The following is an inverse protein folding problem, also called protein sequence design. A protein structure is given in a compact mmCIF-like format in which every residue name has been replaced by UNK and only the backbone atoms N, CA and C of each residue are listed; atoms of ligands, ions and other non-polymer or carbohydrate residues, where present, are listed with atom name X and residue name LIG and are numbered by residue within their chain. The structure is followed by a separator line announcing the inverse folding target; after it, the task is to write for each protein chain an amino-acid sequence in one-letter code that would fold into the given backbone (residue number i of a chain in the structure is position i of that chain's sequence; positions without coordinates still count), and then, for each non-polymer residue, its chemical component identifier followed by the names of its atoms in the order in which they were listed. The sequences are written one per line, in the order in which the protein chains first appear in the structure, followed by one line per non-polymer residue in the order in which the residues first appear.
data_IF_949715884342
#
_entry.id   IF_949715884342
#
_cell.length_a   1.000
_cell.length_b   1.000
_cell.length_c   1.000
_cell.angle_alpha   90.00
_cell.angle_beta   90.00
_cell.angle_gamma   90.00
#
_symmetry.space_group_name_H-M   'P 1'
#
loop_
_entity.id
_entity.type
_entity.pdbx_description
1 polymer ?
#
# COMPACT_ATOMS: atom_id res chain seq x y z
N UNK A 1 40.83 -3.96 19.93
CA UNK A 1 42.00 -4.35 19.42
C UNK A 1 40.89 -5.25 19.02
N UNK A 2 39.31 -5.18 19.39
CA UNK A 2 38.27 -6.04 18.33
C UNK A 2 37.81 -5.59 16.89
N UNK A 3 38.25 -3.77 16.33
CA UNK A 3 37.47 -3.50 15.55
C UNK A 3 38.23 -3.47 13.79
N UNK A 4 39.40 -4.87 13.78
CA UNK A 4 39.99 -4.83 12.60
C UNK A 4 39.89 -6.46 11.63
N UNK A 5 39.17 -7.31 12.42
CA UNK A 5 38.74 -8.45 12.38
C UNK A 5 37.37 -8.73 11.83
N UNK A 6 36.39 -7.52 11.94
CA UNK A 6 35.02 -7.47 11.56
C UNK A 6 35.33 -7.16 9.90
N UNK A 7 36.71 -6.17 10.09
CA UNK A 7 36.83 -5.45 8.50
C UNK A 7 36.89 -6.39 7.19
N UNK A 8 36.92 -7.39 7.69
CA UNK A 8 37.83 -8.76 6.34
C UNK A 8 36.25 -10.11 6.26
N UNK A 9 35.37 -9.52 6.86
CA UNK A 9 34.75 -10.60 6.61
C UNK A 9 33.71 -10.72 5.41
N UNK A 10 33.78 -11.40 4.68
CA UNK A 10 32.96 -11.02 2.94
C UNK A 10 31.47 -11.36 3.07
N UNK A 11 30.99 -11.04 2.57
CA UNK A 11 29.47 -11.29 2.07
C UNK A 11 29.45 -12.58 1.61
N UNK A 12 28.99 -13.42 2.47
CA UNK A 12 28.82 -14.55 1.77
C UNK A 12 27.28 -15.22 1.26
N UNK A 13 26.45 -14.81 2.06
CA UNK A 13 25.06 -14.85 1.45
C UNK A 13 24.06 -13.50 1.56
N UNK A 14 23.15 -13.43 1.01
CA UNK A 14 21.79 -12.60 1.09
C UNK A 14 20.81 -13.38 1.86
N UNK A 15 20.20 -13.15 2.71
CA UNK A 15 18.80 -13.27 3.65
C UNK A 15 17.82 -12.20 3.54
N UNK A 16 16.32 -12.78 2.70
CA UNK A 16 15.22 -11.87 2.34
C UNK A 16 14.46 -12.77 2.93
N UNK A 17 13.49 -11.59 3.64
CA UNK A 17 12.64 -12.05 4.84
C UNK A 17 11.46 -10.61 3.99
N UNK A 18 10.14 -11.22 3.57
CA UNK A 18 8.86 -10.45 3.43
C UNK A 18 7.87 -10.03 4.27
N UNK A 19 7.95 -9.59 4.64
CA UNK A 19 6.60 -9.99 5.79
C UNK A 19 4.91 -10.13 5.09
N UNK A 20 4.50 -10.74 5.34
CA UNK A 20 3.21 -11.36 5.05
C UNK A 20 1.71 -11.57 5.90
N UNK A 21 2.14 -10.72 6.98
CA UNK A 21 1.40 -10.59 8.05
C UNK A 21 -0.39 -10.21 7.95
N UNK A 22 0.10 -9.52 6.73
CA UNK A 22 -1.40 -8.86 6.36
C UNK A 22 -1.95 -9.63 4.99
N UNK A 23 -1.32 -10.68 4.96
CA UNK A 23 -1.93 -11.38 3.64
C UNK A 23 -1.98 -11.12 2.32
N UNK A 24 -0.45 -9.78 2.40
CA UNK A 24 -0.79 -8.99 0.89
C UNK A 24 0.71 -9.95 0.74
N UNK A 25 0.44 -9.72 -1.00
CA UNK A 25 1.39 -10.39 -1.59
C UNK A 25 2.26 -9.26 -2.88
N UNK A 26 2.33 -8.30 -2.98
CA UNK A 26 2.48 -7.22 -3.46
C UNK A 26 4.06 -6.81 -4.41
N UNK A 27 4.71 -7.94 -3.48
CA UNK A 27 6.30 -7.83 -3.13
C UNK A 27 6.68 -9.08 -2.88
N UNK A 28 7.32 -10.13 -3.51
CA UNK A 28 7.89 -11.15 -3.29
C UNK A 28 9.21 -11.31 -3.29
N UNK A 29 9.93 -11.97 -2.19
CA UNK A 29 11.66 -12.15 -1.89
C UNK A 29 12.74 -12.35 -3.44
N UNK A 30 11.81 -12.45 -4.81
CA UNK A 30 12.39 -12.76 -5.73
C UNK A 30 12.75 -11.06 -6.32
N UNK A 31 11.43 -10.39 -6.58
CA UNK A 31 11.30 -8.98 -6.45
C UNK A 31 12.52 -8.05 -5.99
N UNK A 32 12.48 -8.39 -4.33
CA UNK A 32 13.40 -7.61 -3.82
C UNK A 32 15.36 -8.37 -3.96
N UNK A 33 14.87 -9.84 -4.25
CA UNK A 33 16.57 -10.09 -4.79
C UNK A 33 16.83 -8.77 -6.19
N UNK A 34 15.86 -9.33 -6.96
CA UNK A 34 15.80 -8.46 -8.00
C UNK A 34 16.31 -6.61 -8.16
N UNK A 35 15.60 -6.11 -7.03
CA UNK A 35 16.32 -4.94 -6.63
C UNK A 35 17.49 -4.46 -5.99
N UNK A 36 17.79 -5.52 -5.50
CA UNK A 36 19.23 -5.39 -5.07
C UNK A 36 20.45 -6.09 -6.44
N UNK A 37 20.13 -6.28 -7.30
CA UNK A 37 20.78 -6.84 -8.57
C UNK A 37 20.54 -5.61 -9.45
N UNK A 38 20.15 -5.42 -9.44
CA UNK A 38 19.56 -4.16 -10.52
C UNK A 38 20.66 -2.61 -10.27
N UNK A 39 21.14 -2.84 -8.70
CA UNK A 39 22.43 -1.64 -8.63
C UNK A 39 23.88 -2.36 -9.02
N UNK A 40 23.85 -3.82 -9.51
CA UNK A 40 25.36 -3.66 -9.91
C UNK A 40 26.35 -3.81 -9.15
N UNK A 41 26.18 -4.07 -8.32
CA UNK A 41 27.22 -4.34 -7.41
C UNK A 41 26.94 -6.04 -7.15
N UNK A 42 28.13 -6.44 -7.19
CA UNK A 42 28.51 -8.09 -6.13
C UNK A 42 28.58 -7.70 -5.37
N UNK A 43 27.61 -8.23 -4.69
CA UNK A 43 27.53 -8.14 -2.68
C UNK A 43 28.44 -9.18 -2.17
N UNK A 44 28.07 -10.62 -2.71
CA UNK A 44 28.92 -11.40 -2.65
C UNK A 44 30.37 -11.09 -2.88
N UNK A 45 31.36 -11.82 -1.84
CA UNK A 45 32.93 -11.44 -1.74
C UNK A 45 33.16 -9.89 -0.97
N UNK A 46 32.43 -9.42 -1.45
CA UNK A 46 32.77 -7.81 -0.65
C UNK A 46 32.80 -7.80 0.88
N UNK A 47 33.78 -7.08 1.40
CA UNK A 47 33.77 -6.69 3.21
C UNK A 47 31.93 -6.35 3.05
N UNK A 48 31.70 -6.74 4.35
CA UNK A 48 30.38 -6.35 4.66
C UNK A 48 30.07 -4.77 5.60
N UNK A 49 31.48 -4.61 5.86
CA UNK A 49 31.64 -3.08 6.09
C UNK A 49 31.70 -2.39 5.34
N UNK A 50 31.74 -2.91 4.03
CA UNK A 50 31.95 -1.62 2.71
C UNK A 50 30.86 -1.77 2.03
N UNK A 51 29.64 -2.67 2.43
CA UNK A 51 28.86 -2.87 1.89
C UNK A 51 27.75 -1.06 2.18
N UNK A 52 26.84 -0.45 1.40
CA UNK A 52 26.44 0.55 1.36
C UNK A 52 25.26 0.66 1.88
N UNK A 53 24.70 -0.12 3.27
CA UNK A 53 23.55 -0.30 3.40
C UNK A 53 22.70 0.86 2.93
N UNK A 54 22.27 1.78 3.38
CA UNK A 54 21.03 2.93 3.20
C UNK A 54 21.25 3.07 2.10
N UNK A 55 22.15 2.78 1.18
CA UNK A 55 21.73 2.97 -0.59
C UNK A 55 20.71 1.77 -0.92
N UNK A 56 20.71 0.58 -0.53
CA UNK A 56 20.19 -0.22 -1.04
C UNK A 56 18.45 -0.52 -0.18
N UNK A 57 19.03 0.10 1.44
CA UNK A 57 17.33 0.24 2.03
C UNK A 57 16.66 1.34 1.29
N UNK A 58 17.18 2.79 0.48
CA UNK A 58 16.42 3.77 -0.17
C UNK A 58 16.03 3.13 -1.10
N UNK A 59 16.64 2.35 -1.87
CA UNK A 59 16.20 1.72 -3.25
C UNK A 59 14.90 0.86 -2.97
N UNK A 60 14.83 -0.39 -2.32
CA UNK A 60 14.25 -0.73 -2.13
C UNK A 60 12.44 -0.32 -1.15
N UNK A 61 13.15 0.24 -0.25
CA UNK A 61 12.03 1.81 0.03
C UNK A 61 11.33 2.95 -0.95
N UNK A 62 12.11 2.88 -2.12
CA UNK A 62 11.25 3.26 -3.22
C UNK A 62 10.48 2.72 -4.20
N UNK A 63 10.30 1.64 -3.73
CA UNK A 63 9.20 0.63 -4.55
C UNK A 63 8.11 1.07 -3.87
N UNK A 64 6.68 1.46 -4.60
CA UNK A 64 5.24 2.59 -4.07
C UNK A 64 4.83 0.83 -3.27
N UNK A 65 4.83 -0.02 -3.74
CA UNK A 65 4.27 -1.47 -2.44
C UNK A 65 4.91 -1.80 -1.21
N UNK A 66 6.21 -1.13 -1.06
CA UNK A 66 6.88 -1.12 0.17
C UNK A 66 6.53 0.25 0.91
N UNK A 67 6.06 -0.19 2.44
CA UNK A 67 6.67 0.68 3.19
C UNK A 67 7.32 0.92 3.97
N UNK A 68 8.53 0.16 4.04
CA UNK A 68 9.18 -0.21 4.83
C UNK A 68 10.28 -0.74 4.74
N UNK A 69 11.80 -0.87 4.44
CA UNK A 69 12.73 -1.67 4.35
C UNK A 69 14.09 -1.51 5.48
N UNK A 70 14.17 -2.70 5.95
CA UNK A 70 15.23 -2.61 6.36
C UNK A 70 16.59 -3.64 6.28
N UNK A 71 17.50 -2.52 6.11
CA UNK A 71 19.02 -3.56 5.57
C UNK A 71 20.28 -3.63 6.72
N UNK A 72 20.28 -4.64 6.71
CA UNK A 72 21.49 -4.71 7.67
C UNK A 72 22.27 -5.90 7.43
N UNK A 73 23.84 -5.90 7.96
CA UNK A 73 24.54 -7.09 7.93
C UNK A 73 24.74 -7.55 9.40
N UNK A 74 25.11 -9.24 9.17
CA UNK A 74 25.27 -10.00 10.06
C UNK A 74 27.41 -10.05 10.49
N UNK A 75 27.28 -10.65 11.52
CA UNK A 75 28.88 -11.06 12.12
C UNK A 75 29.15 -11.81 10.87
N UNK A 76 28.51 -12.73 10.45
CA UNK A 76 28.87 -14.11 10.12
C UNK A 76 28.61 -13.69 8.33
N UNK A 77 28.59 -12.32 7.66
CA UNK A 77 28.58 -12.01 6.55
C UNK A 77 27.31 -12.65 6.09
N UNK A 78 26.47 -12.29 6.58
CA UNK A 78 24.88 -12.18 5.52
C UNK A 78 24.89 -10.72 5.63
N UNK A 79 24.09 -10.54 4.48
CA UNK A 79 23.51 -9.62 4.11
C UNK A 79 21.87 -9.67 4.30
N UNK A 80 21.41 -8.69 5.65
CA UNK A 80 19.96 -9.22 5.51
C UNK A 80 19.32 -7.92 5.19
N UNK A 81 18.03 -8.65 4.34
CA UNK A 81 17.12 -7.25 4.35
C UNK A 81 15.42 -8.09 4.74
N UNK A 82 14.45 -7.39 5.57
CA UNK A 82 13.30 -7.50 5.95
C UNK A 82 12.23 -6.24 5.12
N UNK A 83 11.65 -6.67 4.29
CA UNK A 83 11.01 -6.01 3.79
C UNK A 83 9.36 -6.26 3.94
N UNK A 84 8.44 -4.74 4.48
CA UNK A 84 7.30 -4.48 5.22
C UNK A 84 6.51 -3.92 4.06
N UNK A 85 5.49 -4.57 3.37
CA UNK A 85 4.46 -4.30 2.15
C UNK A 85 2.97 -3.38 2.74
N UNK A 86 3.08 -2.52 2.08
CA UNK A 86 1.86 -1.49 2.21
C UNK A 86 0.75 -2.30 2.43
N UNK A 87 -0.68 -1.86 3.08
CA UNK A 87 -1.54 -2.72 3.43
C UNK A 87 -2.83 -1.62 2.91
N UNK A 88 -3.14 -2.37 1.87
CA UNK A 88 -4.24 -1.85 0.86
C UNK A 88 -5.84 -2.10 1.57
N UNK A 89 -6.49 -0.53 1.18
CA UNK A 89 -7.86 -0.81 1.94
C UNK A 89 -8.49 -0.31 1.04
N UNK A 90 -8.87 0.16 -0.26
CA UNK A 90 -9.60 0.58 -0.86
C UNK A 90 -8.59 0.07 -2.68
N UNK A 91 -9.40 -0.82 -3.64
CA UNK A 91 -9.17 -0.10 -4.75
C UNK A 91 -9.98 0.94 -5.28
N UNK A 92 -9.32 1.94 -6.23
CA UNK A 92 -9.84 2.88 -7.10
C UNK A 92 -10.15 2.43 -8.35
N UNK A 93 -10.88 3.24 -9.09
CA UNK A 93 -11.53 2.43 -10.81
C UNK A 93 -11.66 3.96 -11.65
N UNK A 94 -11.14 4.36 -12.44
CA UNK A 94 -11.45 5.44 -13.42
C UNK A 94 -12.38 4.79 -14.30
N UNK A 95 -12.76 5.82 -15.42
CA UNK A 95 -13.80 5.40 -16.04
C UNK A 95 -13.35 4.45 -17.65
N UNK A 96 -11.83 4.94 -17.31
CA UNK A 96 -11.03 4.48 -18.41
C UNK A 96 -10.62 2.71 -17.96
N UNK A 97 -11.29 2.46 -17.29
CA UNK A 97 -10.51 1.01 -16.51
C UNK A 97 -8.99 0.85 -16.22
N UNK A 98 -8.32 2.16 -15.71
CA UNK A 98 -7.32 2.18 -14.54
C UNK A 98 -7.33 2.35 -13.59
N UNK A 99 -6.68 1.46 -12.41
CA UNK A 99 -6.71 1.52 -11.46
C UNK A 99 -5.53 1.52 -10.17
N UNK A 100 -5.88 1.85 -9.17
CA UNK A 100 -4.61 1.58 -8.18
C UNK A 100 -5.29 1.61 -6.68
N UNK A 101 -4.29 1.67 -5.47
CA UNK A 101 -4.92 1.28 -4.41
C UNK A 101 -4.85 2.49 -3.51
N UNK A 102 -5.14 2.69 -2.17
CA UNK A 102 -5.19 3.01 -1.50
C UNK A 102 -5.08 2.37 -0.07
N UNK A 103 -3.81 2.63 0.73
CA UNK A 103 -3.34 1.98 1.92
C UNK A 103 -4.29 2.21 2.69
N UNK A 104 -3.72 1.99 4.02
CA UNK A 104 -4.41 2.41 5.56
C UNK A 104 -3.65 3.75 5.92
N UNK A 105 -2.76 4.23 5.17
CA UNK A 105 -1.72 5.08 5.51
C UNK A 105 -2.22 6.34 4.86
N UNK A 106 -3.37 6.07 3.68
CA UNK A 106 -3.65 7.34 2.72
C UNK A 106 -2.41 7.29 1.94
N UNK A 107 -1.81 5.67 1.01
CA UNK A 107 -0.98 6.57 0.10
C UNK A 107 -1.61 5.58 -0.98
N UNK A 108 -1.09 6.19 -2.16
CA UNK A 108 -1.65 6.06 -3.42
C UNK A 108 -0.43 4.32 -3.74
N UNK A 109 -0.68 3.59 -4.24
CA UNK A 109 -0.22 2.41 -4.37
C UNK A 109 -0.79 1.93 -5.57
N UNK A 110 0.81 1.70 -6.75
CA UNK A 110 0.35 0.73 -8.21
C UNK A 110 -0.52 -0.55 -7.95
N UNK A 111 -1.30 -1.34 -9.22
CA UNK A 111 -1.66 -2.59 -9.07
C UNK A 111 -0.45 -3.31 -9.35
N UNK A 112 -0.64 -4.87 -8.57
CA UNK A 112 0.14 -5.86 -9.28
C UNK A 112 -0.14 -6.52 -10.22
N UNK A 113 0.60 -6.84 -11.01
CA UNK A 113 0.47 -8.60 -12.14
C UNK A 113 -0.06 -9.57 -11.87
N UNK A 114 0.95 -9.74 -10.40
CA UNK A 114 0.69 -10.92 -10.09
C UNK A 114 -0.22 -11.10 -8.90
N UNK A 115 -0.74 -10.18 -8.41
CA UNK A 115 -1.41 -10.05 -7.19
C UNK A 115 -2.62 -9.34 -7.23
N UNK A 116 -3.88 -9.07 -6.53
CA UNK A 116 -5.02 -8.59 -6.54
C UNK A 116 -5.41 -9.18 -4.72
N UNK A 117 -5.50 -7.66 -4.07
CA UNK A 117 -6.07 -7.44 -2.57
C UNK A 117 -7.68 -7.77 -3.03
N UNK A 118 -7.82 -8.35 -1.45
CA UNK A 118 -9.58 -8.46 -2.16
C UNK A 118 -9.61 -7.16 -0.41
N UNK A 119 -10.06 -6.10 -1.33
CA UNK A 119 -10.44 -5.02 -0.64
C UNK A 119 -11.41 -4.46 -1.73
N UNK A 120 -12.72 -3.28 -0.74
CA UNK A 120 -13.74 -2.72 -1.80
C UNK A 120 -13.13 -2.01 -2.85
N UNK A 121 -14.08 -1.64 -3.52
CA UNK A 121 -13.72 -1.21 -4.71
C UNK A 121 -14.77 0.50 -4.94
N UNK A 122 -13.91 1.43 -5.72
CA UNK A 122 -14.46 2.29 -5.46
C UNK A 122 -14.39 2.80 -7.11
N UNK A 123 -15.67 3.21 -7.43
CA UNK A 123 -15.84 3.73 -8.94
C UNK A 123 -16.72 4.74 -9.58
N UNK A 124 -17.00 5.09 -10.65
CA UNK A 124 -18.00 6.39 -10.75
C UNK A 124 -17.10 7.64 -11.13
N UNK A 125 -17.71 8.48 -10.62
CA UNK A 125 -17.03 10.32 -10.90
C UNK A 125 -16.02 10.06 -10.26
N UNK A 126 -14.60 9.69 -10.53
CA UNK A 126 -13.27 9.96 -10.03
C UNK A 126 -12.40 10.11 -11.08
N UNK A 127 -11.90 11.29 -10.61
CA UNK A 127 -11.23 12.25 -11.30
C UNK A 127 -9.65 11.33 -11.85
N UNK A 128 -9.25 11.14 -13.56
CA UNK A 128 -8.17 10.83 -13.99
C UNK A 128 -7.10 10.99 -13.60
N UNK A 129 -6.91 12.31 -13.71
CA UNK A 129 -5.85 13.00 -13.01
C UNK A 129 -5.25 12.62 -11.63
N UNK A 130 -5.57 11.67 -10.99
CA UNK A 130 -5.10 11.28 -9.97
C UNK A 130 -4.25 9.69 -10.27
N UNK A 131 -4.77 8.99 -11.47
CA UNK A 131 -4.00 8.09 -12.19
C UNK A 131 -2.48 8.19 -12.45
N UNK A 132 -1.97 9.51 -12.32
CA UNK A 132 -0.55 9.88 -12.68
C UNK A 132 0.10 10.00 -11.68
N UNK A 133 -0.55 10.00 -10.43
CA UNK A 133 0.05 10.75 -9.24
C UNK A 133 0.98 9.56 -8.59
N UNK A 134 1.71 8.29 -8.30
CA UNK A 134 1.89 7.69 -8.16
C UNK A 134 3.34 7.91 -6.80
N UNK A 135 2.62 7.47 -5.77
CA UNK A 135 3.45 8.00 -4.44
C UNK A 135 2.47 8.99 -3.38
N UNK A 136 1.58 9.78 -3.86
CA UNK A 136 0.96 10.40 -3.13
C UNK A 136 0.21 9.72 -2.08
N UNK A 137 0.26 11.09 -1.09
CA UNK A 137 -0.53 11.06 -0.22
C UNK A 137 -2.15 11.20 0.36
N UNK A 138 -3.52 10.69 0.48
CA UNK A 138 -4.47 11.78 0.41
C UNK A 138 -4.49 12.41 1.78
N UNK A 139 -3.62 12.09 2.98
CA UNK A 139 -3.33 13.43 3.87
C UNK A 139 -2.96 14.26 3.51
N UNK A 140 -2.13 14.73 2.80
CA UNK A 140 -0.61 15.50 2.59
C UNK A 140 -1.58 16.13 0.99
N UNK A 141 -2.76 15.90 0.77
CA UNK A 141 -3.14 16.24 -0.75
C UNK A 141 -3.49 17.86 0.26
N UNK A 142 -3.36 18.77 -1.46
CA UNK A 142 -3.89 20.41 -0.93
C UNK A 142 -5.70 20.38 -1.02
N UNK A 143 -5.67 21.20 -0.82
CA UNK A 143 -7.37 21.91 -0.37
C UNK A 143 -8.11 21.22 -2.02
N UNK A 144 -7.31 21.94 -3.16
CA UNK A 144 -8.22 22.07 -4.57
C UNK A 144 -7.99 21.04 -5.08
N UNK A 145 -6.99 19.95 -4.87
CA UNK A 145 -6.96 18.11 -5.31
C UNK A 145 -8.10 17.50 -4.17
N UNK A 146 -8.00 18.16 -3.17
CA UNK A 146 -9.43 16.76 -2.39
C UNK A 146 -10.37 17.21 -3.24
N UNK A 147 -10.92 18.80 -3.20
CA UNK A 147 -12.62 19.15 -3.97
C UNK A 147 -12.59 18.15 -4.94
N UNK A 148 -11.53 17.81 -6.15
CA UNK A 148 -11.77 17.48 -7.35
C UNK A 148 -11.54 16.08 -7.12
N UNK A 149 -11.05 15.22 -6.30
CA UNK A 149 -10.56 14.07 -6.00
C UNK A 149 -11.26 13.20 -5.62
N UNK A 150 -12.43 13.69 -4.33
CA UNK A 150 -12.80 12.74 -3.75
C UNK A 150 -12.00 11.54 -2.82
N UNK A 151 -10.66 11.61 -3.04
CA UNK A 151 -10.02 10.51 -2.43
C UNK A 151 -9.75 10.66 -0.62
N UNK A 152 -9.60 11.73 0.23
CA UNK A 152 -9.97 11.59 0.73
C UNK A 152 -11.41 10.89 1.66
N UNK A 153 -12.47 11.51 1.01
CA UNK A 153 -13.83 10.78 1.35
C UNK A 153 -13.61 9.47 1.45
N UNK A 154 -13.20 8.77 0.13
CA UNK A 154 -13.18 7.42 -0.42
C UNK A 154 -12.23 7.07 0.91
N UNK A 155 -10.94 7.76 1.06
CA UNK A 155 -10.49 7.39 2.72
C UNK A 155 -10.46 6.81 3.62
N UNK A 156 -12.06 7.87 4.36
CA UNK A 156 -12.02 7.83 5.03
C UNK A 156 -13.50 6.80 5.50
N UNK A 157 -14.28 6.41 4.23
CA UNK A 157 -14.90 5.84 3.85
C UNK A 157 -14.45 4.15 4.06
N UNK A 158 -13.43 4.12 3.74
CA UNK A 158 -12.63 2.72 3.52
C UNK A 158 -12.22 2.41 4.76
N UNK A 159 -11.30 3.58 5.40
CA UNK A 159 -10.82 3.28 6.74
C UNK A 159 -12.05 2.43 7.79
N UNK A 160 -13.29 3.36 8.04
CA UNK A 160 -14.70 3.09 8.34
C UNK A 160 -15.08 1.92 8.41
N UNK A 161 -15.15 1.31 7.07
CA UNK A 161 -15.55 0.01 6.94
C UNK A 161 -14.47 -1.32 7.07
N UNK A 162 -13.08 -1.14 6.85
CA UNK A 162 -11.98 -1.75 7.45
C UNK A 162 -12.36 -1.67 9.28
N UNK A 163 -12.60 -0.70 9.98
CA UNK A 163 -12.37 -0.72 11.33
C UNK A 163 -13.86 -1.47 11.90
N UNK A 164 -14.49 -1.85 11.05
CA UNK A 164 -16.02 -2.05 11.20
C UNK A 164 -16.47 -3.58 10.86
N UNK A 165 -16.05 -4.42 11.91
CA UNK A 165 -15.90 -6.14 11.34
C UNK A 165 -17.12 -6.36 10.40
N UNK A 166 -18.05 -5.61 10.89
CA UNK A 166 -19.71 -6.32 10.23
C UNK A 166 -19.51 -5.55 8.71
N UNK A 167 -19.30 -4.21 8.91
CA UNK A 167 -19.10 -3.20 7.46
C UNK A 167 -18.03 -4.14 6.33
N UNK A 168 -16.88 -4.58 6.69
CA UNK A 168 -16.24 -5.42 6.23
C UNK A 168 -16.41 -6.11 5.21
N UNK A 169 -17.04 -7.02 5.79
CA UNK A 169 -17.37 -8.12 5.24
C UNK A 169 -18.79 -8.25 4.59
N UNK A 170 -19.61 -7.00 4.57
CA UNK A 170 -21.02 -6.32 4.03
C UNK A 170 -20.77 -5.70 2.94
N UNK A 171 -19.58 -4.68 2.72
CA UNK A 171 -19.54 -3.87 1.40
C UNK A 171 -18.24 -4.27 0.65
N UNK A 172 -18.87 -4.25 -0.65
CA UNK A 172 -17.45 -4.83 -1.53
C UNK A 172 -17.68 -3.71 -2.71
N UNK A 173 -18.36 -2.59 -2.75
CA UNK A 173 -18.10 -1.30 -3.75
C UNK A 173 -18.81 -0.20 -3.13
N UNK A 174 -18.08 0.96 -3.46
CA UNK A 174 -18.54 2.34 -3.25
C UNK A 174 -18.51 2.93 -4.86
N UNK A 175 -19.80 3.81 -5.15
CA UNK A 175 -19.75 4.37 -6.23
C UNK A 175 -19.70 5.82 -5.78
N UNK A 176 -19.02 6.55 -6.51
CA UNK A 176 -18.79 8.17 -6.63
C UNK A 176 -20.06 8.95 -7.75
N UNK A 177 -21.15 9.20 -7.12
CA UNK A 177 -22.00 9.51 -7.75
C UNK A 177 -21.97 11.08 -8.55
N UNK A 178 -22.63 11.35 -9.84
CA UNK A 178 -22.15 12.56 -10.33
C UNK A 178 -22.03 13.59 -9.83
N UNK A 179 -22.86 14.20 -8.88
CA UNK A 179 -23.02 15.10 -7.80
C UNK A 179 -21.90 14.96 -6.71
N UNK A 180 -21.00 13.95 -6.76
CA UNK A 180 -19.76 13.70 -5.95
C UNK A 180 -20.23 13.26 -4.44
N UNK A 181 -21.92 12.64 -4.42
CA UNK A 181 -22.51 11.93 -2.85
C UNK A 181 -21.78 10.64 -3.27
N UNK A 182 -21.65 10.05 -2.01
CA UNK A 182 -20.95 8.32 -2.20
C UNK A 182 -22.65 7.41 -1.94
N UNK A 183 -22.26 6.40 -2.50
CA UNK A 183 -23.19 5.51 -2.23
C UNK A 183 -22.59 4.40 -1.84
N UNK A 184 -22.70 3.15 -0.92
CA UNK A 184 -22.01 1.86 -0.93
C UNK A 184 -23.01 0.69 -1.30
N UNK A 185 -22.82 -0.02 -1.94
CA UNK A 185 -23.02 -1.27 -2.46
C UNK A 185 -23.14 -2.62 -1.73
N UNK A 186 -23.69 -3.16 -0.93
CA UNK A 186 -23.60 -4.53 0.02
C UNK A 186 -23.27 -5.47 -1.52
N UNK A 187 -22.62 -6.67 -0.66
CA UNK A 187 -22.51 -8.04 -1.28
C UNK A 187 -23.59 -8.92 -1.56
N UNK A 188 -24.60 -8.63 -0.80
CA UNK A 188 -25.72 -9.62 -0.57
C UNK A 188 -26.91 -8.76 -0.83
N UNK A 189 -27.57 -8.86 -2.05
CA UNK A 189 -28.75 -7.67 -2.42
C UNK A 189 -28.73 -6.78 -3.43
N UNK A 190 -29.46 -6.56 -3.66
CA UNK A 190 -29.33 -5.60 -5.22
C UNK A 190 -29.45 -3.60 -4.32
N UNK A 191 -29.23 -3.97 -3.08
CA UNK A 191 -29.80 -2.16 -2.29
C UNK A 191 -28.56 -1.27 -2.58
N UNK A 192 -28.64 -0.13 -3.33
CA UNK A 192 -27.97 1.06 -3.70
C UNK A 192 -28.53 2.17 -1.86
N UNK A 193 -27.04 2.06 -1.21
CA UNK A 193 -27.41 2.72 0.24
C UNK A 193 -26.38 3.91 -0.35
N UNK A 194 -27.20 5.23 -0.21
CA UNK A 194 -27.00 6.53 -0.27
C UNK A 194 -26.48 7.30 1.20
N UNK A 195 -24.59 7.02 1.29
CA UNK A 195 -23.97 7.67 2.05
C UNK A 195 -24.36 9.09 1.82
N UNK A 196 -24.05 9.67 0.53
CA UNK A 196 -24.02 11.33 0.47
C UNK A 196 -22.26 11.77 1.11
N UNK A 197 -22.71 12.57 2.05
CA UNK A 197 -20.45 13.15 2.49
C UNK A 197 -20.28 11.68 3.58
N UNK A 198 -18.91 11.85 4.05
CA UNK A 198 -18.75 11.35 5.16
C UNK A 198 -18.84 11.78 6.36
N UNK A 199 -19.73 12.60 6.85
CA UNK A 199 -20.19 13.66 7.86
C UNK A 199 -20.64 12.39 8.43
N UNK A 200 -20.32 11.77 9.82
CA UNK A 200 -21.65 11.60 10.91
C UNK A 200 -21.52 9.79 10.72
N UNK A 201 -20.66 9.40 10.03
CA UNK A 201 -20.45 7.75 9.33
C UNK A 201 -21.11 6.93 10.48
N UNK A 202 -20.50 7.12 11.59
CA UNK A 202 -20.67 6.29 12.65
C UNK A 202 -22.37 6.21 12.98
N UNK A 203 -23.43 7.49 12.70
CA UNK A 203 -24.64 7.82 13.04
C UNK A 203 -25.66 6.97 11.95
N UNK A 204 -24.80 7.08 10.33
CA UNK A 204 -25.38 6.83 9.53
C UNK A 204 -25.05 4.92 9.38
N UNK A 205 -24.31 4.37 9.59
CA UNK A 205 -23.97 3.07 9.80
C UNK A 205 -25.04 2.75 10.50
N UNK A 206 -25.06 3.41 12.15
CA UNK A 206 -25.52 2.97 12.71
C UNK A 206 -27.29 2.86 12.48
N UNK A 207 -27.93 3.97 11.94
CA UNK A 207 -29.37 3.60 11.59
C UNK A 207 -29.07 2.27 10.64
N UNK A 208 -28.42 2.17 9.42
CA UNK A 208 -28.65 1.55 8.58
C UNK A 208 -28.83 0.09 9.31
N UNK A 209 -27.69 -0.14 10.22
CA UNK A 209 -27.87 -1.34 11.21
C UNK A 209 -29.31 -1.94 11.22
N UNK A 210 -30.16 -0.97 11.70
CA UNK A 210 -31.65 -0.79 12.05
C UNK A 210 -32.62 -1.62 11.43
N UNK A 211 -32.19 -1.46 10.01
CA UNK A 211 -32.31 -2.35 8.91
C UNK A 211 -32.20 -3.49 8.33
#
# INVERSE_FOLDING_TARGET
FSSRESDKVPCRDISIQVDHSTDNFFVTEDDVMDMILSKGDSLKGSPITLIPIGVYERHISANPSVKRAEVYTKHNGVFAVKVYQREPILRVFNSEGQSFYLDVEGSIMPTSKSYTARVPVAMGYISDKLFEMERYNVKTMSASLKDISRLDELFELATFIKTHERWKSQIQQIRVEPNGELTVIPTVGDHHILIGSTDKLELKFKKLHLF
#
